data_IF_896957880377
#
_entry.id   IF_896957880377
#
_cell.length_a   1.000
_cell.length_b   1.000
_cell.length_c   1.000
_cell.angle_alpha   90.00
_cell.angle_beta   90.00
_cell.angle_gamma   90.00
#
_symmetry.space_group_name_H-M   'P 1'
#
loop_
_entity.id
_entity.type
_entity.pdbx_description
1 polymer ?
#
# COMPACT_ATOMS: atom_id res chain seq x y z
N UNK A 1 -8.31 17.49 -9.62
CA UNK A 1 -9.19 16.13 -10.15
C UNK A 1 -8.79 14.76 -8.92
N UNK A 2 -9.73 14.55 -8.30
CA UNK A 2 -9.85 13.92 -6.91
C UNK A 2 -11.17 12.79 -7.17
N UNK A 3 -11.66 12.43 -8.62
CA UNK A 3 -12.81 12.16 -9.13
C UNK A 3 -12.85 10.58 -9.19
N UNK A 4 -12.05 9.78 -8.65
CA UNK A 4 -11.73 8.63 -8.67
C UNK A 4 -11.39 8.05 -7.44
N UNK A 5 -11.19 7.90 -6.14
CA UNK A 5 -11.00 8.02 -5.00
C UNK A 5 -11.83 7.87 -3.75
N UNK A 6 -12.98 7.96 -4.37
CA UNK A 6 -14.28 7.74 -3.46
C UNK A 6 -15.50 6.66 -3.76
N UNK A 7 -14.53 5.28 -3.64
CA UNK A 7 -16.13 4.56 -3.51
C UNK A 7 -14.79 3.32 -3.00
N UNK A 8 -15.66 3.51 -1.72
CA UNK A 8 -14.83 2.83 -0.25
C UNK A 8 -15.36 0.72 -0.31
N UNK A 9 -15.95 0.53 -1.77
CA UNK A 9 -15.94 -0.69 -2.43
C UNK A 9 -14.69 -1.38 -3.32
N UNK A 10 -14.31 -2.19 -2.80
CA UNK A 10 -13.27 -3.17 -4.10
C UNK A 10 -14.17 -3.89 -4.98
N UNK A 11 -14.21 -4.32 -6.26
CA UNK A 11 -12.80 -4.67 -7.00
C UNK A 11 -12.58 -4.44 -8.05
N UNK A 12 -11.79 -4.21 -8.95
CA UNK A 12 -11.41 -4.60 -10.27
C UNK A 12 -10.90 -5.95 -10.38
N UNK A 13 -11.69 -6.97 -10.34
CA UNK A 13 -10.83 -7.95 -10.24
C UNK A 13 -10.55 -8.81 -11.68
N UNK A 14 -9.47 -8.34 -11.62
CA UNK A 14 -8.39 -9.32 -12.41
C UNK A 14 -8.29 -10.63 -11.58
N UNK A 15 -8.25 -11.85 -11.79
CA UNK A 15 -8.46 -12.92 -11.45
C UNK A 15 -7.49 -13.21 -9.99
N UNK A 16 -6.10 -12.36 -10.22
CA UNK A 16 -5.21 -12.56 -9.58
C UNK A 16 -4.40 -11.36 -8.60
N UNK A 17 -5.65 -10.51 -8.49
CA UNK A 17 -5.31 -8.56 -8.10
C UNK A 17 -6.25 -8.34 -7.75
N UNK A 18 -6.73 -7.96 -6.34
CA UNK A 18 -7.57 -6.73 -5.60
C UNK A 18 -7.12 -5.28 -5.49
N UNK A 19 -7.43 -4.57 -6.32
CA UNK A 19 -7.26 -3.17 -5.38
C UNK A 19 -8.06 -2.27 -4.83
N UNK A 20 -7.43 -2.03 -3.61
CA UNK A 20 -8.28 -1.51 -2.18
C UNK A 20 -7.82 0.14 -2.34
N UNK A 21 -8.51 1.40 -2.56
CA UNK A 21 -8.26 2.43 -2.45
C UNK A 21 -8.80 3.31 -1.36
N UNK A 22 -7.70 4.27 -0.96
CA UNK A 22 -8.22 4.64 0.25
C UNK A 22 -8.36 4.19 1.79
N UNK A 23 -7.60 3.13 1.88
CA UNK A 23 -7.54 2.13 2.67
C UNK A 23 -7.02 2.82 3.96
N UNK A 24 -7.95 2.94 5.36
CA UNK A 24 -7.86 3.18 6.69
C UNK A 24 -6.42 2.30 6.83
N UNK A 25 -5.74 2.77 7.34
CA UNK A 25 -4.91 2.03 8.22
C UNK A 25 -4.46 2.76 9.67
N UNK A 26 -3.41 1.63 10.72
CA UNK A 26 -3.84 2.19 12.02
C UNK A 26 -2.49 0.62 12.50
N UNK A 27 -1.69 1.83 13.13
CA UNK A 27 -0.54 0.85 14.01
C UNK A 27 -1.22 1.28 15.42
N UNK A 28 -1.44 0.25 16.28
CA UNK A 28 -1.54 0.22 17.33
C UNK A 28 -0.03 0.34 18.20
N UNK A 29 0.92 -0.61 17.83
CA UNK A 29 2.33 -0.31 18.32
C UNK A 29 3.10 0.72 18.59
N UNK A 30 2.83 1.74 17.18
CA UNK A 30 3.33 3.13 17.15
C UNK A 30 2.55 4.21 17.53
N UNK A 31 1.29 3.38 17.54
CA UNK A 31 0.46 4.55 17.67
C UNK A 31 -0.37 5.49 16.67
N UNK A 32 0.08 4.93 15.51
CA UNK A 32 -0.16 5.86 14.38
C UNK A 32 -1.50 5.43 13.42
N UNK A 33 -2.10 6.41 12.89
CA UNK A 33 -3.13 6.14 12.07
C UNK A 33 -3.40 6.62 10.86
N UNK A 34 -3.85 6.54 9.69
CA UNK A 34 -4.12 7.31 8.33
C UNK A 34 -4.73 6.62 7.47
N UNK A 35 -4.48 7.10 5.85
CA UNK A 35 -5.62 6.17 4.76
C UNK A 35 -3.96 5.81 4.09
N UNK A 36 -4.10 4.52 3.44
CA UNK A 36 -3.19 4.01 2.38
C UNK A 36 -3.85 4.72 0.93
N UNK A 37 -3.18 5.43 0.02
CA UNK A 37 -3.68 5.51 -1.48
C UNK A 37 -4.76 4.49 -2.37
N UNK A 38 -3.38 3.69 -2.81
CA UNK A 38 -3.79 2.24 -2.96
C UNK A 38 -2.97 1.14 -2.18
N UNK A 39 -3.93 0.34 -2.31
CA UNK A 39 -3.45 -0.97 -1.54
C UNK A 39 -3.45 -2.56 -2.86
N UNK A 40 -2.79 -2.52 -3.47
CA UNK A 40 -2.53 -4.06 -4.18
C UNK A 40 -2.74 -5.03 -3.72
N UNK A 41 -3.51 -5.96 -3.71
CA UNK A 41 -2.91 -7.68 -2.87
C UNK A 41 -2.98 -8.47 -3.79
N UNK A 42 -1.65 -8.84 -4.65
CA UNK A 42 -1.02 -9.81 -5.04
C UNK A 42 -1.61 -11.31 -4.97
N UNK A 43 -2.24 -12.21 -5.64
CA UNK A 43 -2.62 -13.52 -5.28
C UNK A 43 -0.88 -14.32 -5.05
N UNK A 44 -0.51 -14.80 -4.16
CA UNK A 44 0.91 -15.78 -3.99
C UNK A 44 0.48 -16.81 -3.10
N UNK A 45 1.35 -17.81 -2.93
CA UNK A 45 1.26 -19.18 -2.54
C UNK A 45 1.71 -19.02 -1.02
N UNK A 46 2.61 -18.16 -0.81
CA UNK A 46 3.02 -17.78 0.41
C UNK A 46 2.61 -16.25 1.18
N UNK A 47 1.10 -16.03 0.64
CA UNK A 47 0.63 -14.56 1.39
C UNK A 47 -0.24 -14.44 2.23
N UNK A 48 -1.03 -13.63 3.05
CA UNK A 48 -2.04 -13.61 4.10
C UNK A 48 -3.31 -13.58 3.23
N UNK A 49 -4.35 -14.40 3.69
CA UNK A 49 -5.43 -14.91 3.93
C UNK A 49 -6.43 -13.20 4.14
N UNK A 50 -7.27 -12.98 3.31
CA UNK A 50 -8.14 -11.81 3.40
C UNK A 50 -9.47 -12.58 3.27
N UNK A 51 -10.15 -12.03 4.29
CA UNK A 51 -11.61 -12.30 4.82
C UNK A 51 -12.60 -12.26 3.47
N UNK A 52 -13.21 -13.15 3.52
CA UNK A 52 -14.22 -13.26 2.23
C UNK A 52 -13.48 -13.61 0.74
N UNK A 53 -12.12 -14.28 0.56
CA UNK A 53 -11.15 -14.22 -0.74
C UNK A 53 -10.82 -15.53 -0.43
N UNK A 54 -10.66 -15.92 -1.70
CA UNK A 54 -10.14 -17.25 -1.58
C UNK A 54 -8.73 -17.35 -1.93
N UNK A 55 -7.51 -17.97 -1.86
CA UNK A 55 -6.30 -18.12 -2.04
C UNK A 55 -5.73 -16.95 -0.49
N UNK A 56 -4.34 -17.24 -1.03
CA UNK A 56 -2.73 -16.13 -0.39
C UNK A 56 -2.87 -14.80 -1.13
N UNK A 57 -2.58 -13.21 -0.71
CA UNK A 57 -1.89 -12.44 -0.96
C UNK A 57 -0.95 -12.06 -0.44
N UNK A 58 -0.08 -11.44 -1.40
CA UNK A 58 0.96 -10.29 -0.62
C UNK A 58 0.66 -8.80 -0.99
N UNK A 59 1.09 -8.13 -0.15
CA UNK A 59 0.16 -6.43 -0.23
C UNK A 59 1.07 -5.59 -0.36
N UNK A 60 0.80 -5.13 -1.37
CA UNK A 60 1.50 -3.88 -2.15
C UNK A 60 0.96 -2.35 -2.10
N UNK A 61 1.59 -1.46 -1.16
CA UNK A 61 1.13 -0.47 -1.27
C UNK A 61 1.67 0.42 -1.92
N UNK A 62 0.67 1.51 -2.61
CA UNK A 62 1.35 2.58 -3.47
C UNK A 62 0.60 4.09 -3.20
N UNK A 63 1.36 4.52 -2.72
CA UNK A 63 1.00 6.19 -2.88
C UNK A 63 0.77 7.01 -3.43
N UNK A 64 -0.43 7.66 -3.55
CA UNK A 64 -0.34 8.81 -4.91
C UNK A 64 0.16 9.73 -4.96
N UNK A 65 0.93 10.50 -5.48
CA UNK A 65 1.58 11.57 -5.70
C UNK A 65 1.33 12.45 -7.17
N UNK A 66 0.56 14.14 -7.06
CA UNK A 66 -0.13 14.74 -7.36
C UNK A 66 1.26 15.34 -8.70
N UNK A 67 2.18 15.06 -8.44
CA UNK A 67 3.16 15.90 -8.75
C UNK A 67 4.48 15.15 -10.20
N UNK A 68 5.18 16.19 -10.99
CA UNK A 68 6.33 15.33 -11.78
C UNK A 68 7.20 14.49 -10.58
N UNK A 69 7.38 13.71 -11.15
CA UNK A 69 8.16 12.53 -10.59
C UNK A 69 9.66 13.06 -10.00
N UNK A 70 10.02 12.92 -8.10
CA UNK A 70 10.70 13.70 -7.31
C UNK A 70 10.61 12.54 -6.33
N UNK A 71 11.41 11.43 -5.91
CA UNK A 71 11.29 11.19 -4.87
C UNK A 71 12.09 11.76 -3.57
N UNK A 72 11.15 12.11 -2.92
CA UNK A 72 11.83 12.76 -1.59
C UNK A 72 11.70 11.99 -0.49
N UNK A 73 12.33 12.62 0.81
CA UNK A 73 12.36 11.33 1.91
C UNK A 73 10.89 11.72 2.48
N UNK A 74 10.53 12.67 2.52
CA UNK A 74 8.87 12.74 2.92
C UNK A 74 8.09 11.53 2.62
N UNK A 75 7.91 11.53 0.68
CA UNK A 75 7.31 10.50 0.11
C UNK A 75 7.75 9.09 0.46
N UNK A 76 9.13 8.63 0.94
CA UNK A 76 9.57 7.48 1.27
C UNK A 76 8.94 7.60 2.78
N UNK A 77 9.38 8.22 3.68
CA UNK A 77 8.94 8.05 5.12
C UNK A 77 7.25 7.61 5.44
N UNK A 78 6.86 8.38 4.40
CA UNK A 78 4.81 8.47 4.48
C UNK A 78 4.96 7.30 3.81
N UNK A 79 5.58 6.39 2.42
CA UNK A 79 5.19 5.10 2.36
C UNK A 79 5.47 3.98 3.17
N UNK A 80 6.84 4.36 4.03
CA UNK A 80 7.06 3.02 4.76
C UNK A 80 6.56 3.32 6.19
N UNK A 81 5.70 4.57 6.74
CA UNK A 81 4.57 4.13 7.70
C UNK A 81 3.35 3.67 7.12
N UNK A 82 2.96 3.95 5.95
CA UNK A 82 2.22 3.37 5.57
C UNK A 82 2.22 1.68 5.43
N UNK A 83 3.52 1.17 4.99
CA UNK A 83 3.77 0.33 5.06
C UNK A 83 3.65 -0.83 6.41
N UNK A 84 4.46 0.19 7.22
CA UNK A 84 4.57 -0.36 9.01
C UNK A 84 3.01 -0.81 9.40
N UNK A 85 1.92 0.36 8.92
CA UNK A 85 0.35 0.10 9.44
C UNK A 85 0.10 -1.07 8.97
N UNK A 86 0.41 -1.76 7.47
CA UNK A 86 -0.13 -2.76 6.84
C UNK A 86 0.27 -4.10 7.60
N UNK A 87 1.37 -3.88 7.50
CA UNK A 87 2.16 -4.89 7.92
C UNK A 87 1.74 -5.65 9.33
N UNK A 88 1.67 -4.58 10.57
CA UNK A 88 0.69 -5.04 11.76
C UNK A 88 -0.78 -5.63 11.41
N UNK A 89 -1.41 -4.81 10.34
CA UNK A 89 -3.03 -5.46 10.08
C UNK A 89 -2.98 -6.23 9.66
N UNK A 90 -2.07 -6.71 8.89
CA UNK A 90 -2.47 -8.40 7.72
C UNK A 90 -1.32 -8.93 8.48
N UNK A 91 -0.51 -8.84 9.56
CA UNK A 91 0.61 -9.88 10.17
C UNK A 91 1.41 -10.06 9.07
N UNK A 92 1.97 -9.41 8.52
CA UNK A 92 2.89 -9.64 7.65
C UNK A 92 4.31 -9.15 6.93
N UNK A 93 5.06 -8.81 6.44
CA UNK A 93 6.34 -8.16 5.63
C UNK A 93 6.12 -7.58 4.53
N UNK A 94 6.54 -6.64 4.45
CA UNK A 94 6.15 -5.40 2.93
C UNK A 94 7.38 -5.49 3.00
N UNK A 95 8.17 -5.84 1.68
CA UNK A 95 9.64 -5.18 1.39
C UNK A 95 10.09 -4.03 0.56
N UNK A 96 8.70 -3.88 -0.15
CA UNK A 96 8.76 -2.65 -1.23
C UNK A 96 7.39 -2.41 -1.57
N UNK A 97 7.09 -0.58 -1.69
CA UNK A 97 5.94 -0.49 -2.09
C UNK A 97 6.35 0.74 -3.23
N UNK A 98 5.30 1.14 -3.94
CA UNK A 98 5.20 2.34 -4.98
C UNK A 98 4.84 3.74 -4.93
N UNK A 99 5.91 4.46 -5.56
CA UNK A 99 5.16 5.72 -5.65
C UNK A 99 4.59 5.97 -6.94
N UNK A 100 3.66 6.49 -7.23
CA UNK A 100 2.85 6.47 -8.61
C UNK A 100 2.73 8.15 -8.82
N UNK A 101 3.44 8.44 -9.53
CA UNK A 101 3.43 9.83 -10.08
C UNK A 101 2.25 10.21 -11.16
N UNK A 102 0.89 11.00 -10.86
CA UNK A 102 -0.01 11.52 -11.87
C UNK A 102 -0.26 11.85 -13.05
N UNK A 103 1.00 12.54 -12.93
CA UNK A 103 1.25 13.23 -14.79
C UNK A 103 2.04 12.54 -15.62
N UNK A 104 3.45 11.92 -15.22
CA UNK A 104 3.67 10.69 -15.83
C UNK A 104 3.65 9.54 -15.77
N UNK A 105 2.38 9.07 -15.27
CA UNK A 105 1.77 7.91 -15.21
C UNK A 105 2.25 6.70 -14.41
N UNK A 106 3.67 7.10 -14.12
CA UNK A 106 4.67 5.63 -13.73
C UNK A 106 5.04 5.51 -12.11
N UNK A 107 5.42 3.92 -12.02
CA UNK A 107 5.77 3.82 -10.54
C UNK A 107 7.23 3.99 -10.92
N UNK A 108 7.34 4.72 -9.40
CA UNK A 108 8.86 4.68 -8.79
C UNK A 108 8.53 3.56 -7.74
N UNK A 109 9.25 2.05 -7.69
CA UNK A 109 9.71 1.52 -6.40
C UNK A 109 10.88 1.78 -5.76
N UNK A 110 10.15 1.44 -4.15
CA UNK A 110 10.92 1.70 -3.22
C UNK A 110 11.34 1.13 -2.26
N UNK A 111 11.94 0.17 -1.99
CA UNK A 111 12.09 -0.35 -0.47
C UNK A 111 12.40 -0.36 0.42
N UNK A 112 11.30 -0.90 1.18
CA UNK A 112 10.86 -0.40 2.72
C UNK A 112 12.25 -1.31 3.64
N UNK A 113 13.00 -0.74 3.69
CA UNK A 113 14.06 -1.11 4.84
C UNK A 113 13.96 -0.71 6.21
N UNK A 114 13.17 -1.98 6.58
CA UNK A 114 13.25 -1.78 8.36
C UNK A 114 14.17 -1.10 8.68
N UNK A 115 13.72 -0.26 9.76
CA UNK A 115 14.27 0.61 10.65
C UNK A 115 14.53 -0.37 11.59
N UNK A 116 15.96 -1.18 11.66
CA UNK A 116 16.38 -2.16 12.69
C UNK A 116 16.00 -1.35 13.90
N UNK A 117 15.38 -1.83 15.46
CA UNK A 117 15.39 -1.03 16.44
C UNK A 117 16.68 -1.30 17.12
N UNK A 118 17.45 -0.07 17.58
CA UNK A 118 18.39 -0.75 18.06
C UNK A 118 18.84 -1.43 19.30
#
# INVERSE_FOLDING_TARGET
MHKKAHDPYLVEKRKDLLVVRSLPIVSREMGVSGECGVVEFHKCEDGVKLHGHRGLFSVYPIEYKKGKPKVTEEDRLQLAAQALCLEEMFSTEISEGALFYGETRRREVVEIVELQSP
#
